data_IF_200948285762
#
_entry.id   IF_200948285762
#
_cell.length_a   1.000
_cell.length_b   1.000
_cell.length_c   1.000
_cell.angle_alpha   90.00
_cell.angle_beta   90.00
_cell.angle_gamma   90.00
#
_symmetry.space_group_name_H-M   'P 1'
#
loop_
_entity.id
_entity.type
_entity.pdbx_description
1 polymer ?
#
# COMPACT_ATOMS: atom_id res chain seq x y z
N UNK A 1 14.73 1.70 -9.88
CA UNK A 1 13.75 2.79 -9.32
C UNK A 1 13.25 2.15 -8.45
N UNK A 2 12.56 3.32 -7.76
CA UNK A 2 11.81 2.73 -6.46
C UNK A 2 10.58 1.92 -6.70
N UNK A 3 10.25 0.61 -6.19
CA UNK A 3 8.89 0.49 -5.96
C UNK A 3 8.21 0.80 -4.88
N UNK A 4 7.12 1.36 -5.45
CA UNK A 4 5.96 2.16 -4.52
C UNK A 4 4.67 1.04 -4.77
N UNK A 5 3.88 1.16 -3.13
CA UNK A 5 2.88 -0.14 -3.16
C UNK A 5 1.56 1.44 -2.48
N UNK A 6 0.50 1.05 -3.36
CA UNK A 6 -0.94 1.82 -2.94
C UNK A 6 -1.80 1.37 -2.86
N UNK A 7 -2.50 1.21 -1.45
CA UNK A 7 -3.45 0.80 -1.01
C UNK A 7 -4.69 1.55 -1.49
N UNK A 8 -5.76 1.41 -2.25
CA UNK A 8 -7.01 2.27 -2.10
C UNK A 8 -7.84 1.68 -1.29
N UNK A 9 -8.75 2.97 -0.05
CA UNK A 9 -9.83 2.25 0.48
C UNK A 9 -9.34 1.49 1.40
N UNK A 10 -8.07 0.65 2.02
CA UNK A 10 -7.84 -0.48 2.38
C UNK A 10 -9.12 -0.40 3.94
N UNK A 11 -9.63 -1.74 3.68
CA UNK A 11 -10.59 -1.95 4.96
C UNK A 11 -10.04 -3.10 5.76
N UNK A 12 -9.07 -3.99 5.81
CA UNK A 12 -8.52 -4.95 7.12
C UNK A 12 -6.97 -4.49 7.49
N UNK A 13 -7.25 -3.97 8.78
CA UNK A 13 -6.47 -3.77 9.49
C UNK A 13 -4.86 -4.32 9.26
N UNK A 14 -5.53 -6.46 9.56
CA UNK A 14 -4.13 -7.04 9.01
C UNK A 14 -3.49 -6.74 7.60
N UNK A 15 -4.02 -6.98 6.69
CA UNK A 15 -3.55 -7.00 5.64
C UNK A 15 -2.61 -5.57 5.13
N UNK A 16 -2.85 -4.47 5.87
CA UNK A 16 -2.47 -3.33 5.78
C UNK A 16 -1.01 -3.29 7.08
N UNK A 17 -1.20 -3.85 7.59
CA UNK A 17 0.04 -3.88 8.46
C UNK A 17 1.18 -4.71 8.04
N UNK A 18 0.80 -6.21 7.83
CA UNK A 18 1.59 -7.07 6.93
C UNK A 18 1.72 -6.18 5.65
N UNK A 19 1.56 -5.38 4.99
CA UNK A 19 2.27 -4.90 3.32
C UNK A 19 2.94 -4.03 4.51
N UNK A 20 3.30 -2.96 5.18
CA UNK A 20 3.69 -2.10 5.79
C UNK A 20 4.93 -2.63 6.27
N UNK A 21 4.47 -4.02 6.68
CA UNK A 21 5.85 -4.72 6.99
C UNK A 21 6.64 -4.86 6.20
N UNK A 22 6.58 -5.42 4.91
CA UNK A 22 7.32 -5.96 3.91
C UNK A 22 7.73 -4.29 3.36
N UNK A 23 6.97 -3.20 3.39
CA UNK A 23 7.54 -2.10 2.65
C UNK A 23 8.92 -1.58 3.67
N UNK A 24 8.62 -1.76 4.76
CA UNK A 24 9.80 -1.56 5.52
C UNK A 24 11.33 -1.85 5.95
N UNK A 25 10.89 -3.75 5.55
CA UNK A 25 12.13 -4.16 5.16
C UNK A 25 12.34 -4.11 3.73
N UNK A 26 12.30 -3.64 2.79
CA UNK A 26 12.43 -3.54 1.52
C UNK A 26 12.18 -1.95 0.87
N UNK A 27 12.61 -0.99 1.90
CA UNK A 27 12.43 0.31 1.84
C UNK A 27 11.79 0.64 0.50
N UNK A 28 10.06 0.56 0.82
CA UNK A 28 9.10 0.21 -0.70
C UNK A 28 8.44 1.55 0.49
N UNK A 29 8.23 2.80 -0.51
CA UNK A 29 6.96 3.48 -0.36
C UNK A 29 5.48 3.16 0.32
N UNK A 30 4.93 3.62 0.83
CA UNK A 30 3.84 3.29 1.02
C UNK A 30 2.44 4.18 0.79
N UNK A 31 1.72 4.22 -0.52
CA UNK A 31 0.72 5.28 -0.16
C UNK A 31 -0.75 4.44 -0.04
N UNK A 32 -1.39 5.07 0.87
CA UNK A 32 -2.38 4.56 1.90
C UNK A 32 -3.61 5.89 0.98
N UNK A 33 -5.01 5.53 0.11
CA UNK A 33 -6.07 6.32 -0.45
C UNK A 33 -7.04 6.59 0.85
N UNK A 34 -7.50 7.51 0.98
CA UNK A 34 -8.78 7.18 2.02
C UNK A 34 -9.69 7.20 1.36
N UNK A 35 -11.31 6.88 2.19
CA UNK A 35 -10.93 6.50 3.69
C UNK A 35 -10.69 5.05 3.97
N UNK A 36 -10.22 4.97 5.17
CA UNK A 36 -9.25 3.66 5.85
C UNK A 36 -10.53 3.51 6.43
N UNK A 37 -10.77 1.86 6.56
CA UNK A 37 -11.43 1.11 7.30
C UNK A 37 -11.12 1.14 8.51
N UNK A 38 -9.96 1.70 9.40
CA UNK A 38 -9.52 1.11 10.58
C UNK A 38 -8.45 2.34 10.91
N UNK A 39 -8.23 2.50 11.68
CA UNK A 39 -7.46 3.69 12.45
C UNK A 39 -5.90 3.48 12.37
N UNK A 40 -4.85 3.75 12.29
CA UNK A 40 -3.51 3.90 11.60
C UNK A 40 -2.95 3.93 13.14
N UNK A 41 -3.71 4.97 13.82
CA UNK A 41 -3.28 5.18 14.87
C UNK A 41 -4.10 4.07 16.15
N UNK A 42 -4.10 3.19 16.03
CA UNK A 42 -4.92 2.09 16.82
C UNK A 42 -3.85 1.81 17.59
N UNK A 43 -4.61 1.53 19.02
CA UNK A 43 -3.51 0.15 19.53
C UNK A 43 -3.01 -0.74 19.34
N UNK A 44 -3.75 -1.65 18.38
CA UNK A 44 -3.39 -2.71 17.49
C UNK A 44 -2.08 -2.84 17.02
N UNK A 45 -1.65 -1.90 16.19
CA UNK A 45 -0.81 -1.66 15.84
C UNK A 45 0.36 -1.62 16.26
N UNK A 46 0.22 -1.00 17.96
CA UNK A 46 1.51 -0.80 18.73
C UNK A 46 1.70 -2.18 19.24
N UNK A 47 0.59 -2.54 20.02
CA UNK A 47 0.64 -4.29 21.02
C UNK A 47 1.49 -5.05 20.37
N UNK A 48 1.40 -5.11 18.93
CA UNK A 48 2.07 -6.51 18.16
C UNK A 48 3.55 -6.64 18.54
N UNK A 49 3.71 -5.50 18.94
CA UNK A 49 5.44 -5.46 19.07
C UNK A 49 6.28 -4.75 17.81
N UNK A 50 5.54 -3.92 16.94
CA UNK A 50 5.33 -3.53 15.67
C UNK A 50 6.17 -2.02 16.21
N UNK A 51 6.92 -1.58 15.89
CA UNK A 51 7.55 -0.40 15.79
C UNK A 51 8.27 0.01 14.47
N UNK A 52 7.55 -1.10 13.83
CA UNK A 52 8.13 -0.49 12.27
C UNK A 52 7.56 0.17 11.97
N UNK A 53 5.95 1.06 11.89
CA UNK A 53 5.43 1.62 11.54
C UNK A 53 6.38 3.09 11.11
N UNK A 54 6.84 3.58 12.15
CA UNK A 54 8.45 4.40 12.03
C UNK A 54 9.13 4.26 10.97
N UNK A 55 9.19 3.01 10.80
CA UNK A 55 10.53 3.14 9.68
C UNK A 55 9.81 2.38 8.02
N UNK A 56 8.68 2.65 8.11
CA UNK A 56 7.68 2.72 6.94
C UNK A 56 7.58 4.06 6.50
N UNK A 57 7.86 4.47 4.95
CA UNK A 57 7.87 5.67 4.34
C UNK A 57 6.62 5.50 3.63
N UNK A 58 5.49 6.56 4.44
CA UNK A 58 4.12 6.39 4.33
C UNK A 58 3.69 7.74 4.05
N UNK A 59 2.73 7.65 2.69
CA UNK A 59 1.96 8.61 2.13
C UNK A 59 0.25 8.69 2.37
N UNK A 60 -0.40 9.82 2.56
CA UNK A 60 -2.10 9.58 3.07
C UNK A 60 -2.60 10.57 1.99
N UNK A 61 -3.26 9.88 1.19
CA UNK A 61 -3.83 10.68 -0.05
C UNK A 61 -5.68 11.12 0.62
N UNK A 62 -6.39 11.61 0.26
CA UNK A 62 -7.52 11.65 1.29
C UNK A 62 -8.47 11.43 -0.19
N UNK A 63 -8.24 11.17 -1.50
CA UNK A 63 -8.88 10.42 -2.55
C UNK A 63 -7.98 10.16 -4.00
N UNK A 64 -8.51 9.27 -4.86
CA UNK A 64 -7.36 8.97 -5.93
C UNK A 64 -7.15 10.24 -6.76
N UNK A 65 -7.92 11.27 -6.95
CA UNK A 65 -7.51 12.36 -7.71
C UNK A 65 -6.23 13.33 -6.88
N UNK A 66 -6.28 13.69 -5.78
CA UNK A 66 -4.80 14.01 -4.95
C UNK A 66 -3.89 12.99 -4.84
N UNK A 67 -4.22 11.79 -4.98
CA UNK A 67 -2.93 10.63 -5.69
C UNK A 67 -2.31 10.79 -6.88
N UNK A 68 -3.24 11.11 -7.87
CA UNK A 68 -2.24 11.10 -9.19
C UNK A 68 -2.19 12.48 -9.55
N UNK A 69 -2.72 13.67 -8.60
CA UNK A 69 -1.83 15.12 -8.82
C UNK A 69 -0.45 15.40 -8.51
N UNK A 70 -0.74 14.28 -7.26
CA UNK A 70 0.91 14.36 -6.68
C UNK A 70 2.09 12.94 -7.00
N UNK A 71 1.74 12.58 -7.84
CA UNK A 71 2.77 11.22 -8.31
C UNK A 71 2.70 11.04 -9.79
N UNK A 72 3.95 10.96 -10.23
CA UNK A 72 3.91 10.53 -11.86
C UNK A 72 4.83 9.53 -11.81
N UNK A 73 4.14 8.14 -12.84
CA UNK A 73 4.79 7.28 -13.11
C UNK A 73 4.29 5.87 -14.03
N UNK A 74 4.74 4.84 -13.37
CA UNK A 74 4.11 3.67 -14.47
C UNK A 74 3.50 2.78 -13.43
N UNK A 75 2.05 2.71 -13.49
CA UNK A 75 0.89 2.19 -12.60
C UNK A 75 0.41 0.65 -13.15
N UNK A 76 0.91 -0.39 -12.30
CA UNK A 76 0.56 -1.78 -12.21
C UNK A 76 -1.18 -1.48 -11.31
N UNK A 77 -1.86 -1.84 -12.03
CA UNK A 77 -2.84 -2.40 -11.06
C UNK A 77 -3.62 -3.38 -10.91
N UNK A 78 -4.20 -3.99 -9.49
CA UNK A 78 -3.87 -5.34 -8.91
C UNK A 78 -5.63 -5.17 -8.46
N UNK A 79 -6.41 -5.81 -9.32
CA UNK A 79 -8.08 -5.99 -8.63
C UNK A 79 -8.61 -7.53 -8.75
N UNK A 80 -9.03 -7.76 -8.07
CA UNK A 80 -10.01 -9.05 -8.06
C UNK A 80 -10.90 -9.31 -9.11
N UNK A 81 -11.49 -8.22 -9.85
CA UNK A 81 -12.25 -8.26 -11.11
C UNK A 81 -11.39 -7.79 -12.55
N UNK A 82 -10.15 -8.37 -12.61
CA UNK A 82 -9.14 -7.86 -13.69
C UNK A 82 -9.22 -9.36 -14.37
N UNK A 83 -9.35 -9.08 -15.60
CA UNK A 83 -10.25 -10.38 -17.42
C UNK A 83 -8.15 -10.47 -17.18
N UNK A 84 -7.21 -10.55 -16.45
CA UNK A 84 -5.87 -10.82 -16.78
C UNK A 84 -5.48 -11.39 -15.31
N UNK A 85 -4.62 -13.04 -16.12
CA UNK A 85 -3.93 -14.01 -15.15
C UNK A 85 -2.22 -13.11 -15.65
N UNK A 86 -2.26 -13.06 -13.98
CA UNK A 86 -0.45 -12.27 -13.82
C UNK A 86 0.41 -13.31 -14.56
N UNK A 87 0.29 -14.54 -15.02
CA UNK A 87 1.22 -15.45 -15.13
C UNK A 87 1.43 -15.88 -16.80
N UNK A 88 1.31 -14.45 -17.93
CA UNK A 88 2.04 -14.56 -19.16
C UNK A 88 3.33 -13.46 -19.54
N UNK A 89 4.38 -14.01 -18.69
CA UNK A 89 5.44 -13.50 -19.35
C UNK A 89 5.68 -14.91 -20.37
N UNK A 90 5.34 -14.99 -21.75
CA UNK A 90 6.02 -16.16 -22.74
C UNK A 90 7.03 -16.05 -23.41
N UNK A 91 8.24 -15.89 -22.80
CA UNK A 91 9.56 -15.67 -23.42
C UNK A 91 9.72 -16.65 -24.74
N UNK A 92 9.52 -15.98 -26.04
CA UNK A 92 10.13 -16.98 -26.94
C UNK A 92 10.47 -15.50 -28.19
#
# INVERSE_FOLDING_TARGET
>A
MPIHVVLYQPEIPANTGNIARTCAATDTHLHLIRPLGFSTDDKMLRRAGLDYWKYVSITYYDNIESFFEQTEGQYFLLTKFGSKNHTSQDSS
#
